data_IF_638274370588
#
_entry.id   IF_638274370588
#
_cell.length_a   1.000
_cell.length_b   1.000
_cell.length_c   1.000
_cell.angle_alpha   90.00
_cell.angle_beta   90.00
_cell.angle_gamma   90.00
#
_symmetry.space_group_name_H-M   'P 1'
#
loop_
_entity.id
_entity.type
_entity.pdbx_description
1 polymer ?
#
# COMPACT_ATOMS: atom_id res chain seq x y z
N UNK A 1 7.95 -28.03 9.96
CA UNK A 1 6.49 -27.90 9.52
C UNK A 1 6.52 -27.74 7.83
N UNK A 2 6.16 -28.98 6.98
CA UNK A 2 6.15 -29.19 5.96
C UNK A 2 4.62 -28.30 5.65
N UNK A 3 5.05 -27.23 4.86
CA UNK A 3 4.01 -26.00 4.30
C UNK A 3 3.60 -27.02 3.35
N UNK A 4 2.67 -27.75 2.59
CA UNK A 4 1.90 -28.39 1.28
C UNK A 4 2.15 -27.13 0.33
N UNK A 5 3.35 -26.71 -0.42
CA UNK A 5 3.01 -25.91 -1.62
C UNK A 5 2.47 -26.37 -2.97
N UNK A 6 1.09 -25.45 -2.91
CA UNK A 6 0.62 -26.44 -4.47
C UNK A 6 0.96 -25.53 -5.47
N UNK A 7 1.41 -25.86 -6.43
CA UNK A 7 1.32 -25.26 -7.71
C UNK A 7 0.46 -25.83 -8.82
N UNK A 8 0.26 -24.76 -9.70
CA UNK A 8 0.01 -25.07 -10.95
C UNK A 8 0.34 -24.03 -12.00
N UNK A 9 0.38 -25.14 -12.89
CA UNK A 9 1.32 -25.00 -14.58
C UNK A 9 0.21 -23.39 -14.99
N UNK A 10 0.46 -22.72 -15.43
CA UNK A 10 -0.22 -21.58 -16.20
C UNK A 10 -0.21 -22.17 -17.77
N UNK A 11 -1.66 -22.84 -18.26
CA UNK A 11 -1.80 -23.32 -19.72
C UNK A 11 -1.63 -22.29 -20.58
N UNK A 12 -1.22 -21.02 -20.27
CA UNK A 12 -1.29 -20.23 -21.50
C UNK A 12 0.65 -19.79 -21.55
N UNK A 13 0.98 -19.79 -20.61
CA UNK A 13 2.60 -19.05 -20.57
C UNK A 13 3.32 -20.26 -19.93
N UNK A 14 2.75 -21.17 -19.85
CA UNK A 14 3.97 -22.62 -18.94
C UNK A 14 4.60 -22.20 -17.41
N UNK A 15 4.03 -21.12 -16.96
CA UNK A 15 4.78 -20.80 -15.29
C UNK A 15 3.95 -21.42 -15.29
N UNK A 16 5.48 -21.84 -14.07
CA UNK A 16 4.82 -22.76 -12.83
C UNK A 16 4.34 -21.17 -11.42
N UNK A 17 3.22 -21.88 -11.20
CA UNK A 17 2.45 -20.36 -10.04
C UNK A 17 2.56 -21.25 -8.62
N UNK A 18 2.38 -20.70 -7.54
CA UNK A 18 1.90 -20.99 -6.34
C UNK A 18 0.74 -20.68 -5.80
N UNK A 19 0.28 -21.53 -5.37
CA UNK A 19 -1.15 -21.31 -5.59
C UNK A 19 -1.37 -19.98 -3.80
N UNK A 20 -0.82 -19.58 -3.25
CA UNK A 20 -0.28 -18.87 -1.87
C UNK A 20 -0.23 -17.50 -2.65
N UNK A 21 0.86 -17.40 -3.62
CA UNK A 21 1.58 -16.11 -4.27
C UNK A 21 0.24 -15.55 -5.11
N UNK A 22 -0.24 -16.37 -5.98
CA UNK A 22 -1.43 -16.14 -6.58
C UNK A 22 -2.85 -15.61 -5.92
N UNK A 23 -3.31 -15.86 -5.03
CA UNK A 23 -4.13 -15.71 -4.28
C UNK A 23 -3.89 -14.04 -3.74
N UNK A 24 -2.61 -13.74 -3.27
CA UNK A 24 -1.94 -12.65 -2.15
C UNK A 24 -2.12 -11.55 -3.63
N UNK A 25 -1.10 -12.03 -4.80
CA UNK A 25 -1.75 -11.13 -5.93
C UNK A 25 -2.67 -10.61 -6.49
N UNK A 26 -3.69 -11.66 -6.64
CA UNK A 26 -5.00 -10.96 -7.10
C UNK A 26 -5.61 -10.40 -5.42
N UNK A 27 -5.92 -10.11 -4.69
CA UNK A 27 -5.96 -9.55 -3.36
C UNK A 27 -6.04 -8.36 -3.41
N UNK A 28 -4.48 -8.19 -3.49
CA UNK A 28 -3.16 -6.75 -3.53
C UNK A 28 -4.21 -6.04 -5.01
N UNK A 29 -4.04 -6.94 -6.28
CA UNK A 29 -4.52 -6.39 -7.10
C UNK A 29 -5.95 -5.72 -7.18
N UNK A 30 -6.73 -6.56 -6.40
CA UNK A 30 -8.47 -6.30 -7.18
C UNK A 30 -8.62 -4.44 -5.48
N UNK A 31 -8.01 -4.74 -4.34
CA UNK A 31 -7.64 -3.31 -3.42
C UNK A 31 -7.22 -2.34 -4.48
N UNK A 32 -6.27 -2.60 -4.96
CA UNK A 32 -5.72 -1.27 -5.95
C UNK A 32 -6.59 -0.53 -6.98
N UNK A 33 -7.51 -1.47 -7.59
CA UNK A 33 -8.31 -1.19 -8.59
C UNK A 33 -9.60 -0.50 -7.36
N UNK A 34 -9.79 -1.34 -6.43
CA UNK A 34 -11.42 -0.37 -5.71
C UNK A 34 -10.61 0.83 -5.28
N UNK A 35 -9.52 1.30 -5.01
CA UNK A 35 -8.94 2.13 -4.35
C UNK A 35 -9.02 3.32 -5.26
N UNK A 36 -8.13 2.75 -6.24
CA UNK A 36 -8.33 3.81 -7.93
C UNK A 36 -9.21 4.15 -8.49
N UNK A 37 -10.47 3.62 -8.07
CA UNK A 37 -11.86 3.61 -8.30
C UNK A 37 -12.34 4.98 -7.52
N UNK A 38 -12.26 4.45 -6.26
CA UNK A 38 -12.84 5.33 -5.32
C UNK A 38 -11.86 7.27 -5.12
N UNK A 39 -10.63 6.87 -5.47
CA UNK A 39 -9.97 8.26 -5.72
C UNK A 39 -10.11 8.87 -6.75
N UNK A 40 -10.29 8.14 -7.59
CA UNK A 40 -10.75 8.69 -9.25
C UNK A 40 -11.94 9.51 -9.31
N UNK A 41 -13.24 8.73 -8.68
CA UNK A 41 -14.56 9.43 -7.94
C UNK A 41 -14.44 10.62 -7.21
N UNK A 42 -13.50 10.68 -6.18
CA UNK A 42 -12.89 11.95 -5.73
C UNK A 42 -12.34 13.37 -6.41
N UNK A 43 -11.53 12.59 -7.59
CA UNK A 43 -10.84 13.48 -8.47
C UNK A 43 -11.99 14.19 -9.35
N UNK A 44 -12.75 13.49 -9.65
CA UNK A 44 -14.28 13.57 -10.33
C UNK A 44 -15.01 14.83 -9.85
N UNK A 45 -14.84 14.62 -8.59
CA UNK A 45 -15.70 15.88 -7.75
C UNK A 45 -14.64 16.96 -7.53
N UNK A 46 -13.57 16.83 -7.30
CA UNK A 46 -12.35 17.96 -7.24
C UNK A 46 -12.37 18.50 -8.56
N UNK A 47 -12.39 17.89 -9.86
CA UNK A 47 -12.49 18.67 -11.09
C UNK A 47 -13.50 19.31 -11.59
N UNK A 48 -14.86 18.32 -10.90
CA UNK A 48 -16.48 19.82 -11.30
C UNK A 48 -16.08 21.23 -10.38
N UNK A 49 -15.55 20.91 -9.52
CA UNK A 49 -15.81 21.64 -8.20
C UNK A 49 -14.66 23.21 -8.91
N UNK A 50 -13.55 22.62 -9.58
CA UNK A 50 -12.58 23.53 -10.30
C UNK A 50 -13.25 24.39 -11.08
N UNK A 51 -14.51 23.64 -11.81
CA UNK A 51 -14.98 24.70 -13.10
C UNK A 51 -15.77 25.66 -12.83
N UNK A 52 -15.41 26.94 -13.28
CA UNK A 52 -16.09 28.01 -12.83
C UNK A 52 -17.52 27.60 -12.88
N UNK A 53 -18.19 27.02 -14.09
CA UNK A 53 -19.87 27.07 -14.43
C UNK A 53 -20.31 26.09 -13.45
N UNK A 54 -19.85 25.35 -12.52
CA UNK A 54 -19.84 23.86 -11.63
C UNK A 54 -20.31 24.15 -10.74
N UNK A 55 -19.10 25.09 -10.00
CA UNK A 55 -18.62 24.98 -8.21
C UNK A 55 -19.58 23.80 -7.67
N UNK A 56 -19.24 22.77 -7.84
CA UNK A 56 -20.12 21.52 -7.25
C UNK A 56 -19.78 21.77 -5.66
N UNK A 57 -18.50 21.75 -4.79
CA UNK A 57 -18.70 21.43 -3.21
C UNK A 57 -18.16 22.99 -2.96
N UNK A 58 -18.38 23.51 -1.41
CA UNK A 58 -17.91 24.59 -0.90
C UNK A 58 -16.67 24.32 -0.31
N UNK A 59 -15.68 25.02 0.22
CA UNK A 59 -14.23 24.70 -0.07
C UNK A 59 -14.01 23.75 1.08
N UNK A 60 -14.89 23.61 2.46
CA UNK A 60 -13.99 22.77 3.51
C UNK A 60 -14.16 20.87 2.55
N UNK A 61 -15.50 21.16 2.16
CA UNK A 61 -16.00 19.38 1.05
C UNK A 61 -14.46 19.31 -0.12
N UNK A 62 -13.99 20.23 -0.67
CA UNK A 62 -13.35 20.23 -1.48
C UNK A 62 -11.83 20.06 -0.82
N UNK A 63 -11.65 19.92 0.08
CA UNK A 63 -10.45 19.99 0.86
C UNK A 63 -10.12 18.60 1.02
N UNK A 64 -11.20 18.20 1.33
CA UNK A 64 -11.77 16.52 2.03
C UNK A 64 -11.12 15.73 0.70
N UNK A 65 -12.23 16.37 -0.14
CA UNK A 65 -12.42 15.57 -1.62
C UNK A 65 -10.89 15.25 -2.20
N UNK A 66 -10.31 16.42 -2.16
CA UNK A 66 -8.66 16.43 -2.15
C UNK A 66 -7.90 15.96 -1.60
N UNK A 67 -7.43 15.42 -0.44
CA UNK A 67 -7.47 14.78 0.35
C UNK A 67 -7.17 13.59 0.10
N UNK A 68 -8.38 12.91 -0.19
CA UNK A 68 -9.12 11.71 -0.41
C UNK A 68 -8.52 11.21 -1.98
N UNK A 69 -8.46 11.74 -2.80
CA UNK A 69 -8.28 11.52 -3.91
C UNK A 69 -6.72 11.63 -3.72
N UNK A 70 -6.00 12.60 -3.27
CA UNK A 70 -4.24 12.08 -3.57
C UNK A 70 -4.27 11.04 -2.47
N UNK A 71 -4.32 10.88 -1.60
CA UNK A 71 -4.47 9.80 -0.66
C UNK A 71 -4.35 8.52 -1.38
N UNK A 72 -5.58 8.59 -1.89
CA UNK A 72 -6.27 6.92 -2.47
C UNK A 72 -5.52 6.89 -3.96
N UNK A 73 -5.14 7.64 -4.76
CA UNK A 73 -4.36 7.60 -6.26
C UNK A 73 -2.92 7.87 -6.03
N UNK A 74 -2.36 8.48 -4.42
CA UNK A 74 -0.68 8.53 -5.13
C UNK A 74 -0.15 7.62 -4.04
N UNK A 75 -1.07 7.31 -3.13
CA UNK A 75 -0.41 6.36 -2.22
C UNK A 75 -1.17 5.00 -2.13
N UNK A 76 -2.41 4.56 -2.00
CA UNK A 76 -2.99 3.53 -1.49
C UNK A 76 -2.67 2.67 -2.75
N UNK A 77 -3.79 2.91 -3.53
CA UNK A 77 -3.73 1.75 -4.78
C UNK A 77 -1.91 1.54 -5.54
N UNK A 78 -1.61 2.77 -5.60
CA UNK A 78 0.38 2.35 -6.01
C UNK A 78 0.43 1.34 -4.99
N UNK A 79 0.61 1.32 -4.28
CA UNK A 79 1.65 0.65 -3.17
C UNK A 79 0.99 -0.87 -3.38
N UNK A 80 -0.76 -1.02 -3.02
CA UNK A 80 -0.98 -2.11 -3.49
C UNK A 80 -0.85 -2.70 -4.27
N UNK A 81 -1.08 -2.44 -5.45
CA UNK A 81 -0.66 -2.68 -7.35
C UNK A 81 0.81 -2.71 -6.95
N UNK A 82 1.67 -2.31 -6.39
CA UNK A 82 3.59 -2.57 -5.91
C UNK A 82 3.44 -3.76 -5.10
N UNK A 83 2.94 -4.42 -4.43
CA UNK A 83 2.80 -5.67 -3.60
C UNK A 83 2.42 -6.42 -4.35
N UNK A 84 1.22 -6.30 -5.39
CA UNK A 84 0.89 -7.34 -6.60
C UNK A 84 2.15 -7.64 -7.13
N UNK A 85 2.60 -6.75 -7.80
CA UNK A 85 3.77 -6.87 -8.47
C UNK A 85 5.38 -7.38 -8.30
N UNK A 86 5.43 -7.20 -6.79
CA UNK A 86 6.49 -7.68 -6.00
C UNK A 86 6.30 -8.99 -5.81
N UNK A 87 4.87 -9.78 -5.23
CA UNK A 87 4.70 -11.31 -5.28
C UNK A 87 4.79 -11.75 -6.76
N UNK A 88 4.23 -11.22 -7.96
CA UNK A 88 4.33 -11.54 -9.07
C UNK A 88 5.79 -12.06 -9.41
N UNK A 89 7.16 -11.01 -9.32
CA UNK A 89 8.08 -10.44 -10.20
C UNK A 89 9.12 -11.74 -9.26
N UNK A 90 9.14 -11.99 -7.93
CA UNK A 90 9.73 -12.99 -6.87
C UNK A 90 9.26 -14.57 -7.45
N UNK A 91 7.88 -14.81 -7.36
CA UNK A 91 7.22 -16.27 -6.83
C UNK A 91 6.95 -16.36 -8.21
N UNK A 92 6.46 -15.79 -9.14
CA UNK A 92 5.27 -16.34 -10.51
C UNK A 92 6.92 -16.50 -11.57
N UNK A 93 7.60 -15.05 -12.01
CA UNK A 93 8.52 -15.07 -12.57
C UNK A 93 9.74 -16.15 -12.38
N UNK A 94 10.18 -16.09 -11.25
CA UNK A 94 11.25 -17.17 -10.74
C UNK A 94 10.69 -18.59 -10.67
N UNK A 95 9.32 -18.69 -10.59
CA UNK A 95 8.92 -20.15 -10.49
C UNK A 95 8.70 -20.68 -8.97
N UNK A 96 9.02 -19.54 -8.17
CA UNK A 96 9.19 -20.43 -6.74
C UNK A 96 7.96 -20.00 -5.93
N UNK A 97 7.94 -20.56 -4.90
CA UNK A 97 7.33 -20.43 -3.63
C UNK A 97 7.40 -19.31 -2.86
N UNK A 98 6.29 -18.60 -2.44
CA UNK A 98 6.26 -17.48 -1.36
C UNK A 98 6.51 -17.81 -0.02
N UNK A 99 8.30 -16.92 0.25
CA UNK A 99 8.62 -17.40 1.37
C UNK A 99 7.77 -17.14 2.75
N UNK A 100 6.73 -16.37 3.02
CA UNK A 100 6.26 -16.53 4.22
C UNK A 100 4.75 -16.41 3.88
N UNK A 101 3.88 -16.90 3.76
CA UNK A 101 2.41 -16.37 2.92
C UNK A 101 1.91 -15.83 4.01
N UNK A 102 1.79 -15.72 5.21
CA UNK A 102 1.04 -15.88 6.64
C UNK A 102 1.60 -14.52 7.07
N UNK A 103 2.54 -14.08 6.81
CA UNK A 103 3.25 -12.31 6.99
C UNK A 103 2.98 -11.80 6.06
N UNK A 104 2.92 -12.43 4.41
CA UNK A 104 2.45 -11.56 3.83
C UNK A 104 0.97 -11.13 3.77
N UNK A 105 -0.20 -11.80 4.27
CA UNK A 105 -1.50 -12.15 4.31
C UNK A 105 -1.60 -10.63 5.84
N UNK A 106 -0.32 -10.85 7.19
CA UNK A 106 -0.67 -9.72 7.73
C UNK A 106 -0.43 -8.80 7.14
N UNK A 107 0.54 -8.24 6.27
CA UNK A 107 0.97 -6.97 6.01
C UNK A 107 -0.25 -6.73 4.88
N UNK A 108 -0.98 -7.11 4.21
CA UNK A 108 -2.45 -6.94 3.23
C UNK A 108 -3.22 -6.40 4.25
N UNK A 109 -3.52 -7.44 5.45
CA UNK A 109 -4.57 -7.03 6.64
C UNK A 109 -4.44 -5.70 6.94
N UNK A 110 -2.99 -5.26 7.73
CA UNK A 110 -2.50 -3.72 8.37
C UNK A 110 -2.42 -2.88 7.07
N UNK A 111 -1.86 -2.68 5.62
CA UNK A 111 -2.29 -2.24 4.64
C UNK A 111 -3.97 -1.57 4.67
N UNK A 112 -4.72 -2.72 4.48
CA UNK A 112 -6.23 -2.47 4.66
C UNK A 112 -6.91 -1.81 5.33
N UNK A 113 -6.48 -2.35 6.91
CA UNK A 113 -7.39 -1.11 7.78
C UNK A 113 -6.62 -0.37 7.90
N UNK A 114 -4.91 0.36 7.59
CA UNK A 114 -4.79 1.40 7.77
C UNK A 114 -5.44 2.57 6.70
N UNK A 115 -5.59 1.66 5.24
CA UNK A 115 -6.02 2.63 4.16
C UNK A 115 -7.46 3.12 4.69
N UNK A 116 -8.90 2.10 5.28
CA UNK A 116 -9.74 2.14 5.52
C UNK A 116 -9.94 3.17 7.02
N UNK A 117 -9.20 3.10 7.82
CA UNK A 117 -8.96 4.15 9.07
C UNK A 117 -8.55 5.55 8.48
N UNK A 118 -7.67 5.49 7.65
CA UNK A 118 -7.07 7.01 6.92
C UNK A 118 -8.36 7.21 6.28
N UNK A 119 -9.00 6.72 5.46
CA UNK A 119 -10.21 7.02 4.50
C UNK A 119 -11.42 7.30 5.24
N UNK A 120 -11.60 6.97 6.83
CA UNK A 120 -12.96 7.12 7.37
C UNK A 120 -12.37 8.80 8.01
N UNK A 121 -11.24 8.67 8.49
CA UNK A 121 -11.21 9.70 9.71
C UNK A 121 -11.22 11.34 8.57
N UNK A 122 -10.70 10.94 7.28
CA UNK A 122 -10.40 11.66 6.37
C UNK A 122 -12.12 12.71 6.04
N UNK A 123 -13.34 11.44 5.62
CA UNK A 123 -14.69 11.40 5.74
C UNK A 123 -15.15 12.29 6.67
N UNK A 124 -14.74 12.43 7.63
CA UNK A 124 -15.76 12.56 8.95
C UNK A 124 -14.94 13.96 8.98
N UNK A 125 -13.90 15.02 8.36
CA UNK A 125 -13.79 15.99 8.25
C UNK A 125 -12.24 16.11 9.25
N UNK A 126 -12.06 14.92 9.52
CA UNK A 126 -10.79 14.86 10.70
C UNK A 126 -9.47 15.16 9.84
N UNK A 127 -9.37 14.97 8.86
CA UNK A 127 -7.97 15.84 7.81
C UNK A 127 -8.61 16.44 6.42
N UNK A 128 -8.04 17.50 6.35
CA UNK A 128 -7.86 18.36 5.40
C UNK A 128 -6.49 18.47 4.83
N UNK A 129 -5.18 17.30 5.12
CA UNK A 129 -3.83 18.18 4.83
C UNK A 129 -3.30 17.51 3.95
N UNK A 130 -4.00 17.06 2.95
CA UNK A 130 -3.35 15.86 1.96
C UNK A 130 -2.99 15.23 2.00
N UNK A 131 -2.17 14.26 1.08
CA UNK A 131 -1.59 13.37 1.53
C UNK A 131 0.46 13.34 2.28
N UNK A 132 0.65 15.18 2.29
CA UNK A 132 1.80 15.34 2.35
C UNK A 132 1.57 15.76 3.68
N UNK A 133 0.40 16.10 4.91
CA UNK A 133 0.57 16.90 6.05
C UNK A 133 2.21 17.62 6.10
N UNK A 134 2.07 18.87 5.57
CA UNK A 134 3.13 19.61 5.29
C UNK A 134 2.53 20.94 6.52
N UNK A 135 3.61 21.00 7.48
CA UNK A 135 3.45 21.83 9.00
C UNK A 135 2.85 23.35 7.72
N UNK A 136 1.71 24.01 8.42
CA UNK A 136 1.25 23.99 9.65
C UNK A 136 -0.22 23.05 9.84
N UNK A 137 -0.46 22.29 8.50
CA UNK A 137 -1.38 21.90 8.66
C UNK A 137 -1.68 20.61 9.47
N UNK A 138 -2.42 20.47 10.37
CA UNK A 138 -2.88 19.45 11.39
C UNK A 138 -4.02 17.90 11.05
N UNK A 139 -4.05 17.17 11.44
CA UNK A 139 -4.75 16.07 11.23
C UNK A 139 -5.32 15.21 12.23
N UNK A 140 -6.18 14.75 12.82
CA UNK A 140 -6.26 13.61 13.58
C UNK A 140 -5.32 12.57 14.18
N UNK A 141 -5.14 11.50 15.30
CA UNK A 141 -3.92 10.96 15.43
C UNK A 141 -4.54 9.51 14.50
N UNK A 142 -5.81 9.34 14.58
CA UNK A 142 -6.21 8.33 13.55
C UNK A 142 -6.05 8.63 12.06
N UNK A 143 -5.74 9.70 11.47
CA UNK A 143 -5.06 9.84 10.02
C UNK A 143 -3.79 9.28 10.35
N UNK A 144 -3.05 9.47 10.70
CA UNK A 144 -1.52 9.10 11.04
C UNK A 144 -0.94 7.83 11.48
N UNK A 145 -2.27 7.33 12.38
CA UNK A 145 -2.41 5.78 13.04
C UNK A 145 -2.73 5.09 11.78
N UNK A 146 -3.32 5.20 11.23
CA UNK A 146 -3.87 4.99 9.29
C UNK A 146 -2.96 4.92 8.34
N UNK A 147 -1.78 5.35 8.32
CA UNK A 147 -0.52 5.83 7.25
C UNK A 147 0.55 4.61 7.82
N UNK A 148 0.90 4.71 9.43
CA UNK A 148 1.30 4.04 9.83
C UNK A 148 1.37 2.62 9.47
N UNK A 149 0.08 2.30 10.00
CA UNK A 149 -0.79 0.90 10.03
C UNK A 149 0.30 0.38 8.72
N UNK A 150 -0.69 1.45 7.82
CA UNK A 150 -0.18 1.07 5.84
C UNK A 150 1.40 0.69 5.64
N UNK A 151 2.14 1.45 6.43
CA UNK A 151 3.55 1.44 5.85
C UNK A 151 3.83 0.66 6.64
N UNK A 152 3.94 0.19 7.85
CA UNK A 152 4.06 -1.75 8.13
C UNK A 152 3.92 -2.36 7.66
N UNK A 153 2.37 -2.63 7.27
CA UNK A 153 2.09 -3.58 5.96
C UNK A 153 2.98 -3.92 4.64
N UNK A 154 2.90 -2.59 4.13
CA UNK A 154 4.06 -2.40 3.05
C UNK A 154 5.46 -2.40 3.41
N UNK A 155 6.29 -2.61 4.53
CA UNK A 155 7.27 -2.92 4.76
C UNK A 155 7.42 -4.55 4.92
N UNK A 156 6.22 -5.39 5.55
CA UNK A 156 6.63 -6.61 5.64
C UNK A 156 6.43 -7.33 4.49
N UNK A 157 5.41 -6.78 3.90
CA UNK A 157 5.35 -7.17 1.97
C UNK A 157 6.83 -7.03 1.38
N UNK A 158 7.68 -5.77 1.73
CA UNK A 158 9.09 -5.83 0.83
C UNK A 158 10.04 -7.07 1.36
N UNK A 159 9.72 -7.21 2.97
CA UNK A 159 10.31 -7.78 3.54
C UNK A 159 9.96 -9.82 3.00
N UNK A 160 8.95 -10.07 2.98
CA UNK A 160 8.49 -11.13 2.03
C UNK A 160 8.80 -11.36 0.72
N UNK A 161 9.03 -10.38 -0.08
CA UNK A 161 9.57 -10.03 -1.41
C UNK A 161 10.75 -10.71 -1.27
N UNK A 162 11.85 -10.01 -0.57
CA UNK A 162 13.16 -10.50 -0.30
C UNK A 162 13.30 -11.60 -0.06
N UNK A 163 12.69 -12.23 1.38
CA UNK A 163 12.64 -13.52 1.14
C UNK A 163 12.42 -14.71 0.23
N UNK A 164 11.41 -14.39 -0.41
CA UNK A 164 11.05 -14.93 -2.06
C UNK A 164 12.26 -15.35 -2.77
N UNK A 165 12.97 -13.86 -2.85
CA UNK A 165 14.21 -14.07 -4.06
C UNK A 165 15.21 -14.79 -3.29
N UNK A 166 15.29 -14.70 -1.81
CA UNK A 166 16.34 -15.66 -1.25
C UNK A 166 15.89 -17.57 -1.61
N UNK A 167 14.72 -17.73 -1.37
CA UNK A 167 14.16 -19.07 -1.35
C UNK A 167 14.30 -19.44 -2.61
N UNK A 168 14.21 -18.93 -3.92
CA UNK A 168 14.21 -19.08 -5.40
C UNK A 168 15.79 -19.34 -5.75
N UNK A 169 16.59 -18.79 -5.29
CA UNK A 169 17.79 -19.09 -5.20
C UNK A 169 18.97 -20.25 -4.35
N UNK A 170 17.97 -20.17 -2.86
CA UNK A 170 18.37 -21.44 -2.38
C UNK A 170 17.75 -23.05 -3.43
N UNK A 171 16.93 -22.55 -3.38
CA UNK A 171 15.86 -23.91 -4.09
C UNK A 171 16.09 -24.13 -5.54
N UNK A 172 17.17 -23.15 -6.33
CA UNK A 172 17.34 -23.44 -7.72
C UNK A 172 16.32 -22.91 -8.68
N UNK A 173 15.22 -22.48 -8.64
CA UNK A 173 13.68 -22.81 -9.18
C UNK A 173 14.03 -22.02 -10.36
N UNK A 174 15.10 -20.79 -10.87
CA UNK A 174 15.64 -20.53 -12.06
C UNK A 174 16.90 -20.30 -12.13
N UNK A 175 17.55 -20.43 -13.32
CA UNK A 175 18.61 -20.73 -14.10
C UNK A 175 18.70 -18.80 -14.61
N UNK A 176 20.37 -18.45 -15.07
CA UNK A 176 20.85 -17.64 -15.75
C UNK A 176 20.58 -16.22 -14.68
N UNK A 177 20.32 -14.97 -15.47
CA UNK A 177 20.31 -13.95 -14.69
C UNK A 177 18.23 -13.63 -14.20
N UNK A 178 18.50 -12.83 -13.12
CA UNK A 178 17.40 -12.29 -13.19
C UNK A 178 16.61 -11.62 -14.21
N UNK A 179 14.78 -12.10 -14.29
CA UNK A 179 14.09 -11.04 -15.11
C UNK A 179 14.28 -9.31 -14.65
N UNK A 180 14.03 -9.03 -16.26
CA UNK A 180 14.21 -7.40 -16.14
C UNK A 180 13.81 -6.93 -15.46
N UNK A 181 11.80 -7.73 -14.91
CA UNK A 181 10.87 -7.01 -13.84
C UNK A 181 11.38 -7.14 -12.62
N UNK A 182 11.59 -8.47 -12.43
CA UNK A 182 12.50 -8.90 -10.83
C UNK A 182 13.48 -7.87 -10.83
N UNK A 183 14.53 -7.56 -11.21
CA UNK A 183 14.88 -6.26 -11.06
C UNK A 183 14.51 -5.37 -10.70
N UNK A 184 14.01 -4.60 -11.54
CA UNK A 184 13.20 -3.14 -11.46
C UNK A 184 12.56 -3.09 -10.36
N UNK A 185 11.73 -4.89 -10.10
CA UNK A 185 10.76 -4.62 -8.45
C UNK A 185 11.89 -4.65 -7.57
N UNK A 186 13.14 -5.14 -7.43
CA UNK A 186 14.25 -5.34 -6.75
C UNK A 186 14.41 -3.72 -5.92
N UNK A 187 14.92 -2.79 -6.95
CA UNK A 187 14.76 -1.60 -6.64
C UNK A 187 14.16 -1.13 -6.08
N UNK A 188 12.69 -1.07 -6.52
CA UNK A 188 11.58 -0.54 -6.22
C UNK A 188 11.98 -1.05 -4.51
N UNK A 189 11.77 -2.02 -4.12
CA UNK A 189 11.36 -2.37 -2.73
C UNK A 189 12.94 -1.94 -1.76
N UNK A 190 13.86 -1.85 -2.80
CA UNK A 190 15.13 -1.03 -1.33
C UNK A 190 14.58 0.20 -1.28
N UNK A 191 14.01 1.11 -2.98
CA UNK A 191 13.21 2.44 -2.40
C UNK A 191 12.80 2.31 -1.47
N UNK A 192 11.27 1.66 -1.42
CA UNK A 192 10.42 1.70 -0.41
C UNK A 192 10.71 1.22 1.01
N UNK A 193 11.80 0.48 1.28
CA UNK A 193 12.22 0.19 2.63
C UNK A 193 13.06 1.74 3.17
N UNK A 194 13.35 2.39 2.48
CA UNK A 194 13.92 3.48 2.79
C UNK A 194 13.25 4.66 3.20
N UNK A 195 12.44 4.46 1.80
CA UNK A 195 11.25 5.46 2.54
C UNK A 195 10.72 5.64 3.10
N UNK A 196 10.12 4.48 3.64
CA UNK A 196 9.43 3.88 4.51
C UNK A 196 9.76 4.35 6.32
N UNK A 197 11.43 3.69 5.78
CA UNK A 197 12.30 4.21 7.49
C UNK A 197 12.13 5.77 7.56
N UNK A 198 12.77 6.60 6.22
CA UNK A 198 12.31 7.82 6.52
C UNK A 198 11.15 9.08 7.19
N UNK A 199 10.17 8.33 6.20
CA UNK A 199 8.29 8.29 6.50
C UNK A 199 7.90 8.49 8.41
N UNK A 200 8.50 6.74 8.86
CA UNK A 200 8.44 6.53 10.20
C UNK A 200 8.85 7.65 10.65
N UNK A 201 10.20 8.01 11.11
CA UNK A 201 11.05 9.44 11.85
C UNK A 201 9.56 10.13 11.95
N UNK A 202 9.29 10.70 10.79
CA UNK A 202 8.36 12.10 11.13
C UNK A 202 6.84 11.19 11.64
N UNK A 203 6.64 10.52 11.21
CA UNK A 203 5.02 10.59 10.95
C UNK A 203 4.76 9.70 12.97
N UNK A 204 5.59 8.69 13.14
CA UNK A 204 5.84 8.01 14.61
C UNK A 204 5.60 9.30 15.55
N UNK A 205 6.68 10.28 15.69
CA UNK A 205 6.97 11.73 16.62
C UNK A 205 5.38 12.58 16.48
N UNK A 206 5.32 12.98 15.37
CA UNK A 206 3.70 13.80 15.02
C UNK A 206 2.49 12.87 15.32
N UNK A 207 2.54 12.21 15.10
CA UNK A 207 1.07 10.95 15.38
C UNK A 207 1.11 11.21 17.38
N UNK A 208 1.99 10.66 18.14
CA UNK A 208 2.24 10.57 19.19
C UNK A 208 2.19 12.45 19.63
N UNK A 209 2.59 13.12 19.59
CA UNK A 209 2.76 14.83 19.77
C UNK A 209 0.92 15.25 19.41
N UNK A 210 0.33 14.81 18.76
CA UNK A 210 -1.06 14.54 18.42
C UNK A 210 -2.23 14.42 19.24
N UNK A 211 -1.85 12.73 19.63
CA UNK A 211 -2.28 12.48 20.72
C UNK A 211 -2.46 12.36 22.16
N UNK A 212 -1.03 13.37 22.34
CA UNK A 212 -0.80 14.33 23.63
C UNK A 212 -1.89 15.33 23.84
N UNK A 213 -1.34 16.13 22.52
CA UNK A 213 -2.54 17.36 22.43
C UNK A 213 -3.58 17.14 22.85
N UNK A 214 -4.21 16.63 21.79
CA UNK A 214 -5.44 15.88 22.43
C UNK A 214 -6.06 15.37 23.47
N UNK A 215 -5.59 14.60 24.37
CA UNK A 215 -5.55 14.40 25.74
C UNK A 215 -5.51 15.82 26.74
N UNK A 216 -4.81 16.56 26.73
CA UNK A 216 -4.40 17.53 27.31
C UNK A 216 -5.61 18.35 27.25
N UNK A 217 -6.14 18.85 26.13
CA UNK A 217 -7.45 19.74 25.72
C UNK A 217 -8.93 19.16 26.12
N UNK A 218 -8.83 17.65 26.50
CA UNK A 218 -9.66 16.82 27.10
C UNK A 218 -9.93 16.92 28.23
N UNK A 219 -9.04 17.43 29.24
CA UNK A 219 -8.84 17.17 30.71
C UNK A 219 -9.15 18.93 31.45
#
# INVERSE_FOLDING_TARGET
MSTNTEFRTCPTTGLKVDLAAEKLIKVNAVAAVVFLAIGGLFGLLVALTRWPEVHLLPADWFYLALTAHGLDVLLVWIIFFEMAVLYFASAVLLGSRIAAPKWAWAGFGLMLVGALITNVVVLQGGSSVMFTSYVPLKAEPGFYLGIILFAVGALIGCFVFFGTLVVARQERTYQGSIPLVTFGALTAAIIAVFTIASGAIILIPTCLLYTSDAADESS
#
